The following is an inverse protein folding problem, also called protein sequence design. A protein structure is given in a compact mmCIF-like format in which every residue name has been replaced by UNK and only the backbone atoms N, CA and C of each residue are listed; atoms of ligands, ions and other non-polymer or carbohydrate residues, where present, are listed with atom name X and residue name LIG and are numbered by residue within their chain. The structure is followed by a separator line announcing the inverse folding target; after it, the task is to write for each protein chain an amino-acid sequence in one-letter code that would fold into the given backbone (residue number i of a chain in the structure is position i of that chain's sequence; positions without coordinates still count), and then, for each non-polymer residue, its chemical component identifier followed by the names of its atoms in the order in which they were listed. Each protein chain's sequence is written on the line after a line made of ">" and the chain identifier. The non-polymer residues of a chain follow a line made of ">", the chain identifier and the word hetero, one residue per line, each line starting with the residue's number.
data_IF_202256792813
#
_entry.id   IF_202256792813
#
_cell.length_a   1.000
_cell.length_b   1.000
_cell.length_c   1.000
_cell.angle_alpha   90.00
_cell.angle_beta   90.00
_cell.angle_gamma   90.00
#
_symmetry.space_group_name_H-M   'P 1'
#
loop_
_entity.id
_entity.type
_entity.pdbx_description
1 polymer ?
#
# COMPACT_ATOMS: atom_id res chain seq x y z
N UNK A 1 3.64 5.74 -22.16
CA UNK A 1 2.91 5.51 -23.64
C UNK A 1 1.50 5.44 -23.89
N UNK A 2 1.11 6.26 -22.45
CA UNK A 2 -0.42 6.36 -22.72
C UNK A 2 -1.39 7.61 -22.54
N UNK A 3 -0.57 8.41 -22.60
CA UNK A 3 -1.16 9.90 -22.69
C UNK A 3 -1.39 10.70 -24.12
N UNK A 4 -0.79 9.92 -25.00
CA UNK A 4 -0.71 10.33 -26.64
C UNK A 4 -2.28 8.90 -27.17
N UNK A 5 -2.18 7.92 -26.57
CA UNK A 5 -3.30 7.76 -27.51
C UNK A 5 -4.39 8.14 -27.50
N UNK A 6 -4.89 8.20 -28.59
CA UNK A 6 -5.81 8.53 -28.90
C UNK A 6 -6.48 10.10 -28.28
N UNK A 7 -5.45 10.96 -28.96
CA UNK A 7 -5.52 12.53 -28.81
C UNK A 7 -6.75 13.00 -29.56
N UNK A 8 -6.40 12.37 -30.87
CA UNK A 8 -7.56 12.63 -31.96
C UNK A 8 -8.56 11.72 -32.16
N UNK A 9 -9.35 11.24 -31.31
CA UNK A 9 -10.36 10.38 -30.70
C UNK A 9 -10.97 10.69 -29.23
N UNK A 10 -11.53 11.87 -29.28
CA UNK A 10 -12.19 12.22 -27.95
C UNK A 10 -12.97 11.29 -27.07
N UNK A 11 -13.92 11.05 -28.21
CA UNK A 11 -15.43 9.95 -27.77
C UNK A 11 -13.93 8.55 -27.22
N UNK A 12 -13.28 7.69 -27.92
CA UNK A 12 -12.74 6.36 -27.80
C UNK A 12 -11.78 7.16 -26.27
N UNK A 13 -11.08 8.24 -26.45
CA UNK A 13 -10.56 8.63 -25.28
C UNK A 13 -11.12 8.18 -23.43
N UNK A 14 -12.80 8.71 -23.61
CA UNK A 14 -13.44 8.59 -22.41
C UNK A 14 -13.59 7.27 -22.30
N UNK A 15 -13.50 6.51 -22.96
CA UNK A 15 -14.25 4.97 -22.87
C UNK A 15 -13.12 4.11 -22.93
N UNK A 16 -11.63 4.79 -22.71
CA UNK A 16 -10.65 3.38 -22.23
C UNK A 16 -9.62 4.42 -21.46
N UNK A 17 -9.38 3.55 -20.73
CA UNK A 17 -8.37 3.81 -18.98
C UNK A 17 -7.14 4.04 -19.53
N UNK A 18 -6.99 5.27 -20.05
CA UNK A 18 -5.39 5.56 -20.30
C UNK A 18 -4.23 5.85 -19.23
N UNK A 19 -4.84 5.80 -18.43
CA UNK A 19 -4.22 5.98 -16.69
C UNK A 19 -3.92 4.54 -15.96
N UNK A 20 -4.69 3.04 -16.28
CA UNK A 20 -4.15 1.60 -15.81
C UNK A 20 -3.43 1.58 -16.37
N UNK A 21 -2.43 0.15 -15.66
CA UNK A 21 -1.19 -0.29 -16.27
C UNK A 21 -1.41 -1.89 -15.75
N UNK A 22 -0.54 -2.40 -16.58
CA UNK A 22 -0.49 -3.68 -16.69
C UNK A 22 0.72 -4.32 -15.75
N UNK A 23 0.47 -5.49 -14.31
CA UNK A 23 1.51 -5.28 -13.55
C UNK A 23 1.64 -7.35 -13.29
N UNK A 24 2.19 -7.38 -13.05
CA UNK A 24 2.56 -9.19 -12.76
C UNK A 24 2.71 -9.84 -11.26
N UNK A 25 1.67 -10.05 -11.12
CA UNK A 25 2.30 -11.09 -9.42
C UNK A 25 1.75 -12.69 -9.27
N UNK A 26 3.01 -13.08 -9.03
CA UNK A 26 2.25 -14.47 -8.63
C UNK A 26 2.06 -15.59 -9.89
N UNK A 27 2.78 -14.86 -11.35
CA UNK A 27 2.25 -15.48 -12.59
C UNK A 27 0.69 -15.12 -12.93
N UNK A 28 0.24 -14.19 -12.23
CA UNK A 28 -1.08 -13.30 -12.38
C UNK A 28 -0.81 -12.07 -13.23
N UNK A 29 -1.52 -11.75 -14.22
CA UNK A 29 -1.58 -10.35 -14.95
C UNK A 29 -2.80 -10.18 -14.56
N UNK A 30 -2.51 -8.51 -13.78
CA UNK A 30 -4.00 -7.46 -13.64
C UNK A 30 -3.57 -6.38 -14.28
N UNK A 31 -4.55 -5.64 -14.78
CA UNK A 31 -4.72 -4.78 -15.59
C UNK A 31 -5.78 -3.35 -14.39
N UNK A 32 -5.34 -2.32 -14.09
CA UNK A 32 -5.70 -1.51 -13.50
C UNK A 32 -4.48 -0.77 -12.46
N UNK A 33 -5.11 -0.74 -10.72
CA UNK A 33 -4.38 0.34 -10.01
C UNK A 33 -4.56 -0.57 -8.76
N UNK A 34 -2.81 0.06 -7.91
CA UNK A 34 -2.97 -0.45 -6.85
C UNK A 34 -3.19 0.39 -5.55
N UNK A 35 -3.61 0.19 -4.75
CA UNK A 35 -4.03 0.82 -3.29
C UNK A 35 -2.69 0.70 -2.22
N UNK A 36 -2.56 1.84 -2.50
CA UNK A 36 -1.43 1.27 -0.85
C UNK A 36 -1.82 2.00 0.41
N UNK A 37 -1.41 1.53 1.51
CA UNK A 37 -2.14 1.86 3.01
C UNK A 37 -1.02 1.89 3.85
N UNK A 38 -1.09 2.73 4.61
CA UNK A 38 -0.44 2.67 6.32
C UNK A 38 -1.27 2.21 7.32
N UNK A 39 -1.41 1.47 8.13
CA UNK A 39 -1.94 0.96 8.69
C UNK A 39 -1.63 0.66 10.36
N UNK A 40 -2.56 1.48 11.16
CA UNK A 40 -1.70 1.17 12.30
C UNK A 40 -1.67 -0.39 12.92
N UNK A 41 -0.37 -0.42 13.47
CA UNK A 41 0.01 -1.67 14.05
C UNK A 41 -1.17 -2.60 15.17
N UNK A 42 -1.01 -1.64 15.57
CA UNK A 42 -2.41 -2.43 17.13
C UNK A 42 -4.14 -1.95 16.88
N UNK A 43 -4.46 -0.54 16.42
CA UNK A 43 -5.87 -0.33 15.70
C UNK A 43 -6.41 -0.87 14.66
N UNK A 44 -5.51 -1.39 13.57
CA UNK A 44 -5.29 -1.74 12.59
C UNK A 44 -6.32 -0.72 11.61
N UNK A 45 -6.36 0.24 11.93
CA UNK A 45 -7.01 1.66 11.62
C UNK A 45 -6.40 2.00 10.15
N UNK A 46 -6.59 2.26 8.90
CA UNK A 46 -6.03 2.83 8.01
C UNK A 46 -5.87 3.87 8.10
N UNK A 47 -4.36 4.61 8.09
CA UNK A 47 -4.07 6.18 8.90
C UNK A 47 -3.91 6.94 7.14
N UNK A 48 -3.17 6.31 6.56
CA UNK A 48 -2.85 7.10 4.85
C UNK A 48 -3.45 6.29 4.15
N UNK A 49 -3.82 6.58 2.66
CA UNK A 49 -4.39 5.70 1.71
C UNK A 49 -3.89 6.65 0.78
N UNK A 50 -2.96 5.88 -0.37
CA UNK A 50 -2.80 5.92 -2.15
C UNK A 50 -3.43 5.60 -3.04
N UNK A 51 -3.41 6.08 -4.08
CA UNK A 51 -3.83 4.78 -5.32
C UNK A 51 -2.69 5.37 -6.63
N UNK A 52 -2.23 4.33 -7.24
CA UNK A 52 -1.00 4.44 -8.32
C UNK A 52 -1.74 3.33 -9.45
N UNK A 53 -1.27 3.71 -10.67
CA UNK A 53 -1.23 2.79 -11.76
C UNK A 53 -0.40 1.58 -11.13
N UNK A 54 -0.96 0.16 -11.72
CA UNK A 54 -0.84 -1.02 -10.87
C UNK A 54 1.12 -1.76 -11.10
N UNK A 55 1.66 -0.54 -12.47
CA UNK A 55 3.20 -0.61 -12.60
C UNK A 55 3.69 0.07 -11.73
N UNK A 56 3.35 0.52 -10.73
CA UNK A 56 4.44 1.91 -9.85
C UNK A 56 4.65 0.69 -8.39
N UNK A 57 5.76 0.99 -8.14
CA UNK A 57 6.60 -0.27 -7.38
C UNK A 57 6.22 0.69 -5.96
N UNK A 58 5.48 -0.24 -5.23
CA UNK A 58 5.76 0.23 -3.66
C UNK A 58 6.18 1.11 -2.95
N UNK A 59 7.26 0.89 -3.16
CA UNK A 59 8.79 1.93 -2.39
C UNK A 59 8.70 3.05 -2.63
N UNK A 60 7.77 3.25 -4.12
CA UNK A 60 7.54 5.13 -4.53
C UNK A 60 6.25 5.75 -3.92
N UNK A 61 5.51 4.64 -3.37
CA UNK A 61 4.72 5.21 -2.86
C UNK A 61 4.72 5.81 -1.45
N UNK A 62 5.95 5.44 -0.95
CA UNK A 62 5.83 5.40 0.69
C UNK A 62 5.86 7.38 0.65
N UNK A 63 6.73 7.61 0.06
CA UNK A 63 6.77 9.31 0.21
C UNK A 63 5.80 10.20 -0.29
N UNK A 64 4.55 9.76 -0.55
CA UNK A 64 3.50 10.61 -0.79
C UNK A 64 2.42 9.94 0.67
N UNK A 65 3.04 9.29 1.08
CA UNK A 65 2.02 8.50 2.44
C UNK A 65 2.41 9.00 3.48
N UNK A 66 3.83 9.37 3.72
CA UNK A 66 4.32 9.80 4.97
C UNK A 66 3.90 11.45 4.89
N UNK A 67 3.50 11.72 6.52
CA UNK A 67 3.66 13.04 6.69
C UNK A 67 4.21 13.38 8.10
N UNK A 68 5.26 14.31 7.93
CA UNK A 68 5.62 14.77 9.14
C UNK A 68 5.23 14.99 10.80
N UNK A 69 3.82 15.65 10.42
CA UNK A 69 3.27 16.51 11.68
C UNK A 69 2.97 15.00 12.38
N UNK A 70 2.16 14.27 11.62
CA UNK A 70 1.27 13.02 11.96
C UNK A 70 1.86 11.78 12.36
N UNK A 71 3.15 11.67 11.86
CA UNK A 71 4.13 10.42 12.33
C UNK A 71 5.24 10.72 12.53
N UNK A 72 5.60 11.49 12.95
CA UNK A 72 7.12 11.83 14.16
C UNK A 72 6.80 10.87 14.97
N UNK A 73 7.77 9.94 15.34
CA UNK A 73 8.29 9.43 16.24
C UNK A 73 7.70 7.85 16.30
N UNK A 74 7.15 7.55 15.53
CA UNK A 74 6.34 6.26 14.65
C UNK A 74 7.44 5.88 14.65
N UNK A 75 7.21 4.07 14.54
CA UNK A 75 7.61 3.15 13.64
C UNK A 75 6.93 2.35 12.23
N UNK A 76 7.80 2.00 11.50
CA UNK A 76 7.19 1.94 9.99
C UNK A 76 7.61 0.71 10.03
N UNK A 77 7.01 -0.56 9.76
CA UNK A 77 7.49 -1.69 9.77
C UNK A 77 6.72 -2.11 7.99
N UNK A 78 7.89 -2.59 7.36
CA UNK A 78 7.51 -3.14 5.84
C UNK A 78 8.48 -4.53 5.73
N UNK A 79 8.31 -4.51 4.33
CA UNK A 79 8.88 -6.06 3.75
C UNK A 79 9.83 -5.72 3.13
N UNK A 80 10.64 -6.33 2.65
CA UNK A 80 12.40 -6.26 2.20
C UNK A 80 12.23 -5.97 1.03
N UNK A 81 10.77 -5.49 0.34
CA UNK A 81 11.13 -4.59 -1.08
C UNK A 81 11.39 -3.10 -0.14
N UNK A 82 11.42 -2.97 0.61
CA UNK A 82 11.37 -1.35 0.95
C UNK A 82 13.36 -1.41 1.77
N UNK A 83 13.57 -2.08 1.77
CA UNK A 83 14.68 -2.08 2.44
C UNK A 83 15.94 -1.56 1.32
N UNK A 84 16.40 -0.54 2.19
CA UNK A 84 17.89 -0.14 0.93
C UNK A 84 17.63 1.66 1.61
N UNK A 85 19.49 1.72 1.78
CA UNK A 85 19.22 3.23 2.69
C UNK A 85 18.64 3.96 1.98
N UNK A 86 18.20 4.37 0.93
CA UNK A 86 18.21 5.66 0.02
C UNK A 86 16.12 5.64 0.87
N UNK A 87 15.44 4.83 0.90
CA UNK A 87 14.22 4.36 1.54
C UNK A 87 14.04 4.57 3.25
N UNK A 88 15.33 4.40 3.75
CA UNK A 88 15.32 4.47 4.89
C UNK A 88 15.66 5.31 5.46
N UNK A 89 16.62 6.28 4.67
CA UNK A 89 16.85 7.88 4.60
C UNK A 89 15.40 8.65 4.45
N UNK A 90 14.98 8.15 3.69
CA UNK A 90 13.66 9.15 3.32
C UNK A 90 12.88 8.95 4.57
N UNK A 91 12.74 7.38 4.80
CA UNK A 91 11.90 7.56 6.39
C UNK A 91 12.18 8.15 7.31
N UNK A 92 13.31 8.00 7.68
CA UNK A 92 13.78 9.01 9.18
C UNK A 92 13.86 10.92 8.61
N UNK A 93 13.58 11.02 7.23
CA UNK A 93 13.51 12.55 6.93
C UNK A 93 11.93 12.81 7.43
N UNK A 94 11.29 12.36 7.25
CA UNK A 94 10.04 12.35 8.20
C UNK A 94 10.02 12.15 9.53
N UNK A 95 10.84 12.10 10.15
CA UNK A 95 10.98 11.51 11.61
C UNK A 95 10.43 10.65 12.13
N UNK A 96 10.43 9.59 11.43
CA UNK A 96 9.69 8.03 11.47
C UNK A 96 10.86 7.25 11.50
N UNK A 97 10.83 6.20 12.43
CA UNK A 97 11.72 5.03 12.52
C UNK A 97 11.74 3.85 11.43
N UNK A 98 12.55 3.61 10.40
CA UNK A 98 12.31 2.20 9.17
C UNK A 98 12.96 1.00 10.14
N UNK A 99 11.82 0.30 10.23
CA UNK A 99 11.91 -0.69 11.12
C UNK A 99 11.26 -2.17 9.35
N UNK A 100 11.92 -2.20 8.68
CA UNK A 100 12.38 -2.88 7.35
C UNK A 100 12.69 -4.24 7.14
N UNK A 101 11.78 -5.31 7.06
CA UNK A 101 12.51 -6.68 6.79
C UNK A 101 14.13 -6.79 5.96
N UNK A 102 15.09 -7.35 6.14
CA UNK A 102 16.43 -7.47 5.64
C UNK A 102 16.08 -8.34 4.50
N UNK A 103 16.77 -8.18 3.24
CA UNK A 103 16.57 -9.15 2.00
C UNK A 103 17.88 -9.48 2.42
N UNK A 104 17.88 -11.01 1.77
CA UNK A 104 19.00 -11.96 1.46
C UNK A 104 19.52 -11.81 0.22
N UNK A 105 20.78 -12.38 -0.16
CA UNK A 105 21.18 -12.38 -1.24
C UNK A 105 22.35 -13.59 -1.33
N UNK A 106 21.98 -14.26 -2.61
CA UNK A 106 22.52 -15.57 -2.90
C UNK A 106 23.71 -15.45 -2.54
N UNK A 107 24.23 -14.61 -2.56
CA UNK A 107 25.68 -14.63 -2.37
C UNK A 107 26.47 -14.26 -0.47
N UNK A 108 25.29 -13.75 0.06
CA UNK A 108 25.07 -13.14 1.63
C UNK A 108 23.58 -13.92 2.10
N UNK A 109 23.40 -14.75 2.50
CA UNK A 109 22.40 -15.36 3.62
C UNK A 109 22.02 -14.33 4.83
N UNK A 110 21.32 -14.42 4.78
CA UNK A 110 20.72 -13.40 6.27
C UNK A 110 21.26 -14.69 7.45
N UNK A 111 22.02 -14.01 8.49
CA UNK A 111 22.31 -14.81 9.46
C UNK A 111 20.88 -15.18 10.58
N UNK A 112 20.97 -16.62 11.09
CA UNK A 112 20.19 -17.23 12.15
C UNK A 112 19.45 -15.47 12.86
N UNK A 113 20.24 -14.65 13.19
CA UNK A 113 19.87 -13.47 13.89
C UNK A 113 18.91 -12.87 13.01
N UNK A 114 19.10 -12.14 12.05
CA UNK A 114 18.49 -11.49 11.33
C UNK A 114 17.39 -12.15 10.90
N UNK A 115 17.08 -13.62 10.50
CA UNK A 115 15.84 -14.58 10.06
C UNK A 115 15.29 -14.27 11.49
N UNK A 116 15.31 -14.13 12.89
CA UNK A 116 14.50 -14.18 13.94
C UNK A 116 13.69 -13.07 14.12
N UNK A 117 14.71 -12.01 13.67
CA UNK A 117 14.35 -10.52 13.67
C UNK A 117 13.29 -10.11 12.78
N UNK A 118 13.41 -10.62 11.49
CA UNK A 118 12.89 -10.33 10.23
C UNK A 118 10.99 -11.32 10.63
N UNK A 119 11.20 -12.66 11.52
CA UNK A 119 9.97 -13.14 11.79
C UNK A 119 9.33 -12.28 12.76
N UNK A 120 9.88 -11.29 13.78
CA UNK A 120 9.19 -10.55 14.45
C UNK A 120 8.60 -9.08 13.45
N UNK A 121 9.39 -8.71 12.82
CA UNK A 121 8.95 -8.01 12.06
C UNK A 121 7.83 -7.88 11.65
N UNK A 122 8.22 -9.27 11.01
CA UNK A 122 6.80 -9.74 9.88
C UNK A 122 5.56 -10.10 10.26
N UNK A 123 5.43 -10.74 11.80
CA UNK A 123 4.41 -10.58 12.63
C UNK A 123 3.58 -9.34 12.83
N UNK A 124 4.21 -8.18 12.91
CA UNK A 124 3.77 -6.71 12.88
C UNK A 124 3.02 -6.73 11.52
N UNK A 125 4.08 -6.86 10.42
CA UNK A 125 3.36 -6.36 8.88
C UNK A 125 1.97 -7.12 8.71
N UNK A 126 2.19 -8.65 8.95
CA UNK A 126 1.09 -9.19 8.03
C UNK A 126 -0.16 -8.89 8.64
N UNK A 127 -0.37 -7.40 9.95
CA UNK A 127 -2.11 -7.09 10.40
C UNK A 127 -2.18 -6.42 8.96
N UNK A 128 -1.52 -5.68 8.46
CA UNK A 128 -2.29 -5.50 6.68
C UNK A 128 -2.68 -6.02 5.86
N UNK A 129 -2.77 -7.11 6.14
CA UNK A 129 -2.62 -8.58 4.92
C UNK A 129 -4.27 -8.37 5.30
N UNK A 130 -4.26 -8.43 7.11
CA UNK A 130 -5.76 -8.92 7.37
C UNK A 130 -7.08 -7.78 6.88
N UNK A 131 -6.29 -6.20 7.20
CA UNK A 131 -7.08 -5.38 6.08
C UNK A 131 -7.50 -5.14 5.18
N UNK A 132 -6.21 -5.46 3.79
CA UNK A 132 -6.90 -5.87 2.82
C UNK A 132 -7.81 -7.10 1.90
N UNK A 133 -7.59 -8.38 2.96
CA UNK A 133 -7.97 -9.65 2.76
C UNK A 133 -9.72 -9.10 3.49
N UNK A 134 -10.09 -8.38 4.38
CA UNK A 134 -11.40 -8.12 4.71
C UNK A 134 -12.18 -6.84 3.51
N UNK A 135 -11.19 -5.89 3.00
CA UNK A 135 -11.43 -5.14 1.86
C UNK A 135 -12.11 -5.66 0.81
N UNK A 136 -11.06 -6.74 0.06
CA UNK A 136 -11.57 -7.93 -0.35
C UNK A 136 -12.91 -8.41 -0.51
N UNK A 137 -12.98 -9.03 0.79
CA UNK A 137 -14.23 -9.99 1.21
C UNK A 137 -15.24 -9.48 1.26
N UNK A 138 -15.00 -8.23 2.20
CA UNK A 138 -16.47 -7.40 2.62
C UNK A 138 -17.21 -6.94 1.52
N UNK A 139 -15.91 -5.80 1.06
CA UNK A 139 -16.00 -4.46 0.10
C UNK A 139 -16.16 -4.84 -0.80
N UNK A 140 -15.71 -5.90 -1.71
CA UNK A 140 -15.43 -6.78 -2.72
C UNK A 140 -14.38 -5.50 -3.48
N UNK A 141 -13.47 -4.83 -2.77
CA UNK A 141 -12.69 -3.35 -2.98
C UNK A 141 -11.66 -3.90 -4.00
N UNK A 142 -11.02 -4.88 -4.42
CA UNK A 142 -10.09 -5.00 -5.31
C UNK A 142 -10.81 -4.96 -6.73
N UNK A 143 -12.14 -4.06 -7.27
CA UNK A 143 -13.02 -4.49 -8.39
C UNK A 143 -13.26 -2.95 -8.41
N UNK A 144 -12.35 -1.99 -9.59
CA UNK A 144 -12.86 -0.87 -9.49
C UNK A 144 -13.37 -0.73 -10.64
N UNK A 145 -15.00 -0.15 -10.96
CA UNK A 145 -16.01 -0.28 -12.20
C UNK A 145 -15.49 1.45 -12.82
N UNK A 146 -14.60 2.51 -12.24
CA UNK A 146 -15.01 3.28 -13.03
C UNK A 146 -13.40 3.50 -13.48
N UNK A 147 -13.73 4.35 -14.81
CA UNK A 147 -12.40 4.96 -15.51
C UNK A 147 -11.83 5.98 -14.56
N UNK A 148 -10.53 5.85 -15.25
CA UNK A 148 -8.80 6.97 -14.65
C UNK A 148 -9.07 7.38 -13.28
N UNK A 149 -7.45 7.39 -13.03
CA UNK A 149 -6.93 7.48 -11.72
C UNK A 149 -7.61 8.19 -10.46
N UNK A 150 -8.28 9.37 -10.69
CA UNK A 150 -8.99 9.92 -9.65
C UNK A 150 -10.07 9.84 -9.06
N UNK A 151 -10.81 8.77 -10.32
CA UNK A 151 -12.04 7.73 -9.69
C UNK A 151 -11.47 6.58 -8.71
N UNK A 152 -10.48 6.00 -9.34
CA UNK A 152 -10.06 4.93 -8.44
C UNK A 152 -9.63 5.06 -7.26
N UNK A 153 -8.43 6.53 -7.32
CA UNK A 153 -8.40 6.91 -6.06
C UNK A 153 -9.40 7.47 -4.88
N UNK A 154 -10.67 7.81 -5.52
CA UNK A 154 -11.44 8.07 -4.87
C UNK A 154 -12.05 7.22 -4.07
N UNK A 155 -12.71 5.51 -4.76
CA UNK A 155 -13.06 5.10 -4.61
C UNK A 155 -12.25 3.95 -3.39
N UNK A 156 -10.64 4.21 -3.61
CA UNK A 156 -9.87 3.17 -2.72
C UNK A 156 -10.03 4.22 -1.34
N UNK A 157 -10.12 6.13 -1.52
CA UNK A 157 -10.28 6.91 -0.39
C UNK A 157 -11.64 5.91 0.87
N UNK A 158 -13.10 6.21 -0.56
CA UNK A 158 -14.29 5.92 0.50
C UNK A 158 -14.20 3.82 0.85
N UNK A 159 -13.45 3.56 0.24
CA UNK A 159 -13.54 1.99 0.82
C UNK A 159 -13.10 2.11 1.86
N UNK A 160 -11.57 2.92 2.59
CA UNK A 160 -10.76 2.81 3.26
C UNK A 160 -11.52 3.92 4.51
N UNK A 161 -12.31 4.72 4.32
CA UNK A 161 -13.42 5.17 5.10
C UNK A 161 -14.57 4.37 5.55
N UNK A 162 -14.98 3.24 4.99
CA UNK A 162 -15.79 2.59 5.42
C UNK A 162 -15.35 1.54 6.31
N UNK A 163 -13.80 1.08 5.82
CA UNK A 163 -13.23 0.32 6.75
C UNK A 163 -13.30 1.02 8.02
N UNK A 164 -12.73 1.74 8.35
CA UNK A 164 -12.03 2.60 9.04
C UNK A 164 -13.34 3.23 10.37
N UNK A 165 -14.41 3.16 9.85
CA UNK A 165 -16.06 3.17 10.41
C UNK A 165 -16.04 1.87 11.20
N UNK A 166 -16.16 0.67 10.54
CA UNK A 166 -16.26 -0.62 10.61
C UNK A 166 -15.39 -0.93 11.75
N UNK A 167 -14.23 -1.04 11.72
CA UNK A 167 -13.18 -0.94 12.35
C UNK A 167 -13.15 0.12 13.53
N UNK A 168 -13.55 1.15 13.81
CA UNK A 168 -14.03 1.57 14.97
C UNK A 168 -15.07 0.90 15.90
N UNK A 169 -16.17 0.48 15.22
CA UNK A 169 -17.02 -0.23 16.39
C UNK A 169 -16.31 -1.44 16.65
N UNK A 170 -15.70 -2.13 16.38
CA UNK A 170 -14.83 -3.25 17.17
C UNK A 170 -14.20 -2.73 18.00
N UNK A 171 -13.44 -1.87 17.72
CA UNK A 171 -12.63 -1.16 18.86
C UNK A 171 -13.31 -0.78 20.20
N UNK A 172 -14.23 -0.10 19.55
CA UNK A 172 -15.13 0.13 20.93
C UNK A 172 -16.15 -0.77 21.29
N UNK A 173 -16.10 -2.18 20.99
CA UNK A 173 -16.86 -2.81 21.61
C UNK A 173 -15.58 -4.12 22.83
N UNK A 174 -14.65 -3.74 22.24
CA UNK A 174 -13.59 -4.64 22.88
C UNK A 174 -13.16 -3.47 24.27
N UNK A 175 -12.96 -2.73 24.44
CA UNK A 175 -12.97 -1.48 25.40
C UNK A 175 -14.40 -1.19 26.44
N UNK A 176 -15.57 -1.88 26.15
CA UNK A 176 -16.14 -2.22 27.17
C UNK A 176 -16.39 -3.70 27.75
#
# INVERSE_FOLDING_TARGET
>A
RGDGLWIDCPAKKRQKDVHARWTKKNDQTYYGYKMHALVGAVSKVILHVSTTAANVHDSRALAWMLNEEEDAGRTLFADSAYSGKNLEELTRSFNVNPCFCEKGYANTPLTELQQKLNHLKSKIRCRIEHVFGYIETVFKGSFVRSIGLKRAAFHSWLTALAYNVFRRQVLCRNTC
#
